data_IF_427425115250
#
_entry.id   IF_427425115250
#
_cell.length_a   1.000
_cell.length_b   1.000
_cell.length_c   1.000
_cell.angle_alpha   90.00
_cell.angle_beta   90.00
_cell.angle_gamma   90.00
#
_symmetry.space_group_name_H-M   'P 1'
#
loop_
_entity.id
_entity.type
_entity.pdbx_description
1 polymer ?
2 non-polymer ?
3 non-polymer ?
4 non-polymer ?
5 non-polymer ?
6 non-polymer ?
7 non-polymer ?
8 water ?
#
# COMPACT_ATOMS: atom_id res chain seq x y z
N UNK A 4 -17.93 -4.42 25.03
CA UNK A 4 -19.25 -4.14 24.50
C UNK A 4 -19.18 -3.58 23.08
N UNK A 5 -20.08 -4.06 22.22
CA UNK A 5 -20.12 -3.59 20.84
C UNK A 5 -20.49 -2.11 20.79
N UNK A 6 -19.88 -1.34 19.89
CA UNK A 6 -20.25 0.07 19.77
C UNK A 6 -21.75 0.27 19.59
N UNK A 7 -22.24 1.36 20.16
CA UNK A 7 -23.64 1.75 20.09
C UNK A 7 -23.89 2.84 19.06
N UNK A 8 -22.87 3.26 18.33
CA UNK A 8 -23.03 4.39 17.43
C UNK A 8 -24.11 4.08 16.40
N UNK A 9 -24.87 5.10 15.98
CA UNK A 9 -26.05 4.85 15.15
C UNK A 9 -25.76 4.20 13.82
N UNK A 10 -24.61 4.46 13.21
CA UNK A 10 -24.29 3.90 11.91
C UNK A 10 -23.36 2.69 12.00
N UNK A 11 -23.01 2.26 13.21
CA UNK A 11 -22.12 1.11 13.31
C UNK A 11 -22.69 -0.12 12.61
N UNK A 12 -24.00 -0.37 12.67
CA UNK A 12 -24.56 -1.48 11.88
C UNK A 12 -24.32 -1.36 10.39
N UNK A 13 -24.26 -0.13 9.85
CA UNK A 13 -23.98 0.04 8.43
C UNK A 13 -22.52 -0.21 8.10
N UNK A 14 -21.62 -0.20 9.09
CA UNK A 14 -20.20 -0.45 8.84
C UNK A 14 -19.96 -1.97 8.74
N UNK A 15 -20.47 -2.51 7.63
CA UNK A 15 -20.54 -3.96 7.43
C UNK A 15 -19.17 -4.63 7.47
N UNK A 16 -18.14 -3.91 7.00
CA UNK A 16 -16.77 -4.42 6.98
C UNK A 16 -16.16 -4.51 8.38
N UNK A 17 -16.82 -3.94 9.39
CA UNK A 17 -16.51 -4.13 10.80
C UNK A 17 -17.55 -4.92 11.57
N UNK A 18 -18.83 -4.61 11.40
CA UNK A 18 -19.88 -5.16 12.27
C UNK A 18 -20.46 -6.46 11.74
N UNK A 19 -20.03 -6.93 10.57
CA UNK A 19 -20.61 -8.11 9.99
C UNK A 19 -20.54 -9.30 10.92
N UNK A 20 -21.47 -10.24 10.73
CA UNK A 20 -21.47 -11.51 11.46
C UNK A 20 -21.54 -12.68 10.48
N UNK A 21 -21.10 -12.46 9.24
CA UNK A 21 -21.22 -13.46 8.18
C UNK A 21 -19.85 -13.81 7.59
N UNK A 22 -18.78 -13.45 8.29
CA UNK A 22 -17.38 -13.72 7.94
C UNK A 22 -16.89 -12.93 6.73
N UNK A 23 -17.70 -12.05 6.16
CA UNK A 23 -17.20 -11.12 5.15
C UNK A 23 -16.85 -9.78 5.80
N UNK A 24 -15.85 -9.80 6.68
CA UNK A 24 -15.41 -8.58 7.34
C UNK A 24 -13.92 -8.69 7.71
N UNK A 25 -13.42 -7.61 8.30
CA UNK A 25 -12.01 -7.46 8.62
C UNK A 25 -11.65 -8.01 10.00
N UNK A 26 -12.59 -8.70 10.65
CA UNK A 26 -12.33 -9.35 11.93
C UNK A 26 -11.80 -8.36 12.96
N UNK A 27 -12.39 -7.18 12.99
CA UNK A 27 -11.94 -6.14 13.92
C UNK A 27 -12.52 -6.33 15.32
N UNK A 28 -13.76 -6.80 15.43
CA UNK A 28 -14.33 -7.01 16.77
C UNK A 28 -13.47 -7.97 17.60
N UNK A 29 -12.85 -8.94 16.94
CA UNK A 29 -11.99 -9.88 17.63
C UNK A 29 -10.79 -9.17 18.25
N UNK A 30 -10.26 -8.17 17.56
CA UNK A 30 -9.16 -7.38 18.13
C UNK A 30 -9.67 -6.52 19.28
N UNK A 31 -10.80 -5.84 19.08
CA UNK A 31 -11.41 -5.08 20.16
C UNK A 31 -11.65 -5.95 21.39
N UNK A 32 -12.11 -7.19 21.18
CA UNK A 32 -12.39 -8.06 22.31
C UNK A 32 -11.10 -8.53 23.00
N UNK A 33 -9.98 -8.56 22.27
CA UNK A 33 -8.70 -8.82 22.91
C UNK A 33 -8.20 -7.63 23.70
N UNK A 34 -8.92 -6.51 23.67
CA UNK A 34 -8.54 -5.31 24.41
C UNK A 34 -7.84 -4.21 23.61
N UNK A 35 -7.76 -4.34 22.29
CA UNK A 35 -6.95 -3.44 21.47
C UNK A 35 -7.87 -2.48 20.72
N UNK A 36 -7.63 -1.18 20.93
CA UNK A 36 -8.47 -0.13 20.39
C UNK A 36 -7.68 1.00 19.77
N UNK A 37 -6.35 0.95 19.83
CA UNK A 37 -5.51 2.01 19.30
C UNK A 37 -5.01 2.98 20.35
N UNK A 38 -5.33 2.75 21.61
CA UNK A 38 -4.88 3.64 22.67
C UNK A 38 -3.37 3.83 22.61
N UNK A 39 -2.94 5.08 22.62
CA UNK A 39 -1.52 5.40 22.60
C UNK A 39 -0.89 5.45 21.23
N UNK A 40 -1.63 5.15 20.17
CA UNK A 40 -1.11 5.17 18.81
C UNK A 40 -1.54 6.47 18.14
N UNK A 41 -0.69 6.99 17.27
CA UNK A 41 -0.90 8.26 16.58
C UNK A 41 -0.85 8.00 15.08
N UNK A 42 -1.92 8.37 14.37
CA UNK A 42 -2.04 8.20 12.93
C UNK A 42 -2.26 9.58 12.30
N UNK A 43 -1.66 9.80 11.10
CA UNK A 43 -1.89 11.02 10.35
C UNK A 43 -2.31 10.73 8.91
N UNK A 44 -3.33 11.46 8.46
CA UNK A 44 -3.87 11.36 7.11
C UNK A 44 -3.24 12.44 6.25
N UNK A 45 -2.48 12.04 5.22
CA UNK A 45 -1.86 12.99 4.31
C UNK A 45 -2.82 13.17 3.14
N UNK A 46 -3.55 14.29 3.12
CA UNK A 46 -4.61 14.44 2.14
C UNK A 46 -4.98 15.92 1.99
N UNK A 47 -6.28 16.23 1.86
CA UNK A 47 -6.73 17.58 1.59
C UNK A 47 -7.12 18.34 2.85
N UNK A 48 -6.76 17.84 4.02
CA UNK A 48 -7.08 18.48 5.29
C UNK A 48 -7.96 17.60 6.15
N UNK A 49 -8.25 18.08 7.35
CA UNK A 49 -9.05 17.33 8.32
C UNK A 49 -9.91 18.30 9.11
N UNK A 50 -11.21 18.04 9.15
CA UNK A 50 -12.15 18.85 9.94
C UNK A 50 -11.97 18.48 11.40
N UNK A 51 -11.06 19.20 12.07
CA UNK A 51 -10.65 18.81 13.41
C UNK A 51 -11.75 18.99 14.43
N UNK A 52 -12.76 19.82 14.14
CA UNK A 52 -13.89 20.04 15.03
C UNK A 52 -15.08 19.15 14.70
N UNK A 53 -14.91 18.15 13.84
CA UNK A 53 -16.00 17.21 13.57
C UNK A 53 -16.43 16.54 14.88
N UNK A 54 -17.73 16.44 15.15
CA UNK A 54 -18.17 15.79 16.40
C UNK A 54 -17.67 14.37 16.59
N UNK A 55 -17.32 13.65 15.52
CA UNK A 55 -16.81 12.29 15.67
C UNK A 55 -15.29 12.22 15.56
N UNK A 56 -14.60 13.36 15.38
CA UNK A 56 -13.15 13.38 15.38
C UNK A 56 -12.54 14.20 16.51
N UNK A 57 -13.25 15.21 17.03
CA UNK A 57 -12.60 16.16 17.93
C UNK A 57 -12.02 15.47 19.14
N UNK A 58 -12.70 14.44 19.66
CA UNK A 58 -12.22 13.77 20.86
C UNK A 58 -10.91 13.06 20.69
N UNK A 59 -10.56 12.66 19.47
CA UNK A 59 -9.30 11.98 19.22
C UNK A 59 -8.31 12.86 18.46
N UNK A 60 -8.69 14.10 18.12
CA UNK A 60 -7.84 14.92 17.28
C UNK A 60 -6.53 15.25 17.98
N UNK A 61 -5.44 15.18 17.23
CA UNK A 61 -4.09 15.42 17.74
C UNK A 61 -3.41 16.50 16.91
N UNK A 62 -3.27 17.72 17.42
CA UNK A 62 -2.55 18.75 16.67
C UNK A 62 -1.11 18.37 16.37
N UNK A 63 -0.51 17.52 17.19
CA UNK A 63 0.85 17.07 16.95
C UNK A 63 0.99 16.13 15.79
N UNK A 64 -0.12 15.62 15.26
CA UNK A 64 -0.14 14.77 14.08
C UNK A 64 -0.61 15.54 12.85
N UNK A 65 -0.59 16.87 12.90
CA UNK A 65 -1.25 17.68 11.89
C UNK A 65 -0.40 18.87 11.48
N UNK A 66 -0.60 19.32 10.25
CA UNK A 66 0.03 20.53 9.75
C UNK A 66 -0.66 20.91 8.45
N UNK A 67 -0.51 22.17 8.07
CA UNK A 67 -0.99 22.67 6.79
C UNK A 67 0.22 23.03 5.94
N UNK A 68 0.62 22.10 5.08
CA UNK A 68 1.75 22.34 4.20
C UNK A 68 1.37 23.25 3.04
N UNK A 69 0.10 23.24 2.61
CA UNK A 69 -0.27 24.06 1.47
C UNK A 69 -0.20 25.55 1.79
N UNK A 70 -0.65 25.95 2.99
CA UNK A 70 -0.63 27.35 3.40
C UNK A 70 0.46 27.66 4.41
N UNK A 71 1.24 26.65 4.83
CA UNK A 71 2.35 26.82 5.76
C UNK A 71 1.88 27.38 7.10
N UNK A 72 1.03 26.60 7.78
CA UNK A 72 0.56 26.92 9.13
C UNK A 72 0.21 25.62 9.82
N UNK A 73 -0.05 25.66 11.13
CA UNK A 73 -0.26 24.40 11.86
C UNK A 73 -1.66 23.82 11.72
N UNK A 74 -2.61 24.57 11.16
CA UNK A 74 -4.02 24.24 11.25
C UNK A 74 -4.47 23.60 9.95
N UNK A 75 -4.78 22.27 9.93
CA UNK A 75 -5.11 21.58 8.68
C UNK A 75 -6.58 21.68 8.27
N UNK A 76 -7.31 22.63 8.85
CA UNK A 76 -8.74 22.70 8.55
C UNK A 76 -8.94 22.78 7.04
N UNK A 77 -9.91 22.06 6.48
CA UNK A 77 -10.10 22.10 5.02
C UNK A 77 -10.63 23.44 4.54
N UNK A 78 -10.39 23.69 3.25
CA UNK A 78 -10.99 24.81 2.53
C UNK A 78 -12.40 24.44 2.09
N UNK A 79 -13.40 25.17 2.59
CA UNK A 79 -14.79 24.83 2.31
C UNK A 79 -15.19 25.43 0.97
N UNK A 80 -15.85 24.61 0.15
CA UNK A 80 -16.27 25.01 -1.19
C UNK A 80 -17.66 24.48 -1.46
N UNK A 81 -18.32 25.05 -2.47
CA UNK A 81 -19.70 24.71 -2.77
C UNK A 81 -19.85 23.26 -3.23
N UNK A 82 -18.81 22.67 -3.80
CA UNK A 82 -18.88 21.27 -4.17
C UNK A 82 -18.23 20.34 -3.15
N UNK A 83 -17.78 20.87 -2.01
CA UNK A 83 -17.21 20.04 -0.94
C UNK A 83 -16.00 19.25 -1.43
N UNK A 84 -15.13 19.92 -2.18
CA UNK A 84 -13.99 19.26 -2.80
C UNK A 84 -13.01 18.68 -1.78
N UNK A 85 -12.84 19.36 -0.66
CA UNK A 85 -11.77 19.00 0.29
C UNK A 85 -12.29 18.21 1.46
N UNK A 86 -13.11 17.20 1.17
CA UNK A 86 -13.71 16.36 2.18
C UNK A 86 -12.97 15.04 2.38
N UNK A 87 -12.01 14.72 1.52
CA UNK A 87 -11.52 13.35 1.49
C UNK A 87 -10.71 13.02 2.74
N UNK A 88 -9.89 13.95 3.21
CA UNK A 88 -9.09 13.67 4.39
C UNK A 88 -9.95 13.44 5.63
N UNK A 89 -11.07 14.14 5.71
CA UNK A 89 -11.99 13.97 6.84
C UNK A 89 -12.64 12.59 6.78
N UNK A 90 -13.05 12.17 5.60
CA UNK A 90 -13.57 10.82 5.44
C UNK A 90 -12.55 9.78 5.89
N UNK A 91 -11.30 9.91 5.41
CA UNK A 91 -10.29 8.93 5.77
C UNK A 91 -9.98 8.96 7.27
N UNK A 92 -9.93 10.16 7.87
CA UNK A 92 -9.65 10.22 9.31
C UNK A 92 -10.67 9.43 10.11
N UNK A 93 -11.95 9.55 9.77
CA UNK A 93 -12.98 8.83 10.52
C UNK A 93 -12.86 7.33 10.38
N UNK A 94 -12.46 6.85 9.19
CA UNK A 94 -12.22 5.42 9.02
C UNK A 94 -11.23 4.88 10.05
N UNK A 95 -10.19 5.65 10.34
CA UNK A 95 -9.16 5.22 11.28
C UNK A 95 -9.64 5.36 12.71
N UNK A 96 -10.17 6.55 13.08
CA UNK A 96 -10.28 6.86 14.49
C UNK A 96 -11.49 7.71 14.84
N UNK A 97 -12.61 7.52 14.15
CA UNK A 97 -13.86 8.13 14.59
C UNK A 97 -14.18 7.67 16.01
N UNK A 98 -14.65 8.62 16.83
CA UNK A 98 -14.95 8.35 18.23
C UNK A 98 -16.07 7.31 18.33
N UNK A 99 -15.99 6.46 19.36
CA UNK A 99 -16.95 5.40 19.58
C UNK A 99 -17.91 5.73 20.72
N UNK A 100 -19.10 5.14 20.64
CA UNK A 100 -20.10 5.19 21.71
C UNK A 100 -20.44 6.62 22.10
N UNK A 101 -20.58 7.49 21.10
CA UNK A 101 -20.93 8.89 21.34
C UNK A 101 -22.18 9.33 20.56
N UNK A 102 -22.97 8.39 20.05
CA UNK A 102 -24.19 8.74 19.37
C UNK A 102 -24.04 9.46 18.04
N UNK A 103 -22.84 9.45 17.45
CA UNK A 103 -22.55 10.14 16.19
C UNK A 103 -21.96 9.16 15.18
N UNK A 104 -22.54 9.10 13.99
CA UNK A 104 -22.03 8.34 12.82
C UNK A 104 -21.65 6.94 13.29
N UNK A 105 -20.48 6.43 12.92
CA UNK A 105 -20.08 5.09 13.32
C UNK A 105 -18.82 5.17 14.16
N UNK A 106 -17.86 4.26 13.94
CA UNK A 106 -16.62 4.24 14.72
C UNK A 106 -15.44 4.09 13.79
N UNK A 107 -14.27 4.46 14.28
CA UNK A 107 -13.05 4.13 13.59
C UNK A 107 -12.57 2.73 13.94
N UNK A 108 -11.77 2.15 13.06
CA UNK A 108 -11.16 0.86 13.34
C UNK A 108 -10.41 0.91 14.66
N UNK A 109 -9.65 2.00 14.87
CA UNK A 109 -8.89 2.21 16.08
C UNK A 109 -9.46 3.42 16.80
N UNK A 110 -10.64 3.23 17.41
CA UNK A 110 -11.44 4.36 17.87
C UNK A 110 -10.89 5.03 19.13
N UNK A 111 -9.80 4.53 19.72
CA UNK A 111 -9.12 5.25 20.78
C UNK A 111 -7.74 5.75 20.37
N UNK A 112 -7.37 5.59 19.10
CA UNK A 112 -6.12 6.18 18.63
C UNK A 112 -6.28 7.69 18.51
N UNK A 113 -5.14 8.39 18.47
CA UNK A 113 -5.13 9.81 18.17
C UNK A 113 -4.96 9.99 16.67
N UNK A 114 -5.63 11.00 16.12
CA UNK A 114 -5.76 11.17 14.67
C UNK A 114 -5.46 12.61 14.30
N UNK A 115 -4.60 12.77 13.30
CA UNK A 115 -4.32 14.08 12.73
C UNK A 115 -4.41 14.02 11.21
N UNK A 116 -4.19 15.18 10.61
CA UNK A 116 -4.17 15.28 9.15
C UNK A 116 -3.17 16.30 8.69
N UNK A 117 -2.58 16.04 7.52
CA UNK A 117 -1.73 17.01 6.86
C UNK A 117 -2.48 17.53 5.64
N UNK A 118 -2.73 18.84 5.62
CA UNK A 118 -3.33 19.48 4.47
C UNK A 118 -2.21 19.72 3.48
N UNK A 119 -2.13 18.84 2.47
CA UNK A 119 -1.05 18.96 1.49
C UNK A 119 -1.47 18.73 0.05
N UNK A 120 -2.71 18.29 -0.23
CA UNK A 120 -3.16 18.11 -1.60
C UNK A 120 -3.87 19.33 -2.18
N UNK A 121 -4.23 20.31 -1.36
CA UNK A 121 -5.03 21.45 -1.82
C UNK A 121 -4.10 22.60 -2.21
N UNK A 122 -3.45 22.41 -3.35
CA UNK A 122 -2.40 23.31 -3.80
C UNK A 122 -1.54 22.60 -4.82
N UNK A 123 -0.47 23.29 -5.21
CA UNK A 123 0.51 22.67 -6.10
C UNK A 123 1.34 21.65 -5.30
N UNK A 124 1.23 20.38 -5.64
CA UNK A 124 1.85 19.32 -4.86
C UNK A 124 3.22 19.04 -5.46
N UNK A 125 4.24 19.66 -4.90
CA UNK A 125 5.61 19.51 -5.35
C UNK A 125 6.31 18.40 -4.56
N UNK A 126 7.50 18.03 -5.04
CA UNK A 126 8.36 17.10 -4.32
C UNK A 126 8.61 17.60 -2.89
N UNK A 127 8.88 18.89 -2.71
CA UNK A 127 9.07 19.44 -1.38
C UNK A 127 7.83 19.29 -0.51
N UNK A 128 6.64 19.56 -1.06
CA UNK A 128 5.40 19.42 -0.29
C UNK A 128 5.24 17.98 0.20
N UNK A 129 5.47 17.02 -0.70
CA UNK A 129 5.39 15.61 -0.32
C UNK A 129 6.39 15.27 0.77
N UNK A 130 7.62 15.75 0.63
CA UNK A 130 8.66 15.42 1.58
C UNK A 130 8.34 15.99 2.95
N UNK A 131 7.87 17.24 2.99
CA UNK A 131 7.53 17.87 4.26
C UNK A 131 6.37 17.15 4.94
N UNK A 132 5.47 16.54 4.16
CA UNK A 132 4.33 15.83 4.72
C UNK A 132 4.73 14.44 5.23
N UNK A 133 5.44 13.67 4.41
CA UNK A 133 5.92 12.36 4.83
C UNK A 133 6.84 12.45 6.04
N UNK A 134 7.55 13.56 6.19
CA UNK A 134 8.48 13.76 7.28
C UNK A 134 7.94 14.51 8.47
N UNK A 135 6.63 14.68 8.58
CA UNK A 135 6.06 15.44 9.69
C UNK A 135 6.20 14.67 11.00
N UNK A 136 6.78 15.32 12.00
CA UNK A 136 6.82 14.86 13.38
C UNK A 136 7.04 13.34 13.45
N UNK A 137 8.13 12.82 12.88
CA UNK A 137 8.28 11.36 12.74
C UNK A 137 8.58 10.63 14.05
N UNK A 138 8.80 11.33 15.16
CA UNK A 138 8.95 10.67 16.44
C UNK A 138 7.71 10.81 17.30
N UNK A 139 6.65 11.40 16.76
CA UNK A 139 5.34 11.45 17.38
C UNK A 139 4.31 10.65 16.60
N UNK A 140 4.26 10.85 15.28
CA UNK A 140 3.35 10.09 14.44
C UNK A 140 3.93 8.70 14.20
N UNK A 141 3.12 7.67 14.46
CA UNK A 141 3.54 6.31 14.24
C UNK A 141 3.23 5.83 12.83
N UNK A 142 2.05 6.17 12.32
CA UNK A 142 1.51 5.64 11.09
C UNK A 142 1.00 6.79 10.23
N UNK A 143 1.40 6.79 8.95
CA UNK A 143 0.93 7.71 7.93
C UNK A 143 0.03 6.97 6.95
N UNK A 144 -1.06 7.60 6.56
CA UNK A 144 -2.00 7.06 5.57
C UNK A 144 -2.06 8.00 4.38
N UNK A 145 -1.82 7.45 3.19
CA UNK A 145 -1.81 8.24 1.98
C UNK A 145 -2.54 7.46 0.89
N UNK A 146 -3.53 8.11 0.30
CA UNK A 146 -4.38 7.51 -0.71
C UNK A 146 -4.08 8.05 -2.10
N UNK A 147 -3.15 8.99 -2.23
CA UNK A 147 -2.85 9.70 -3.46
C UNK A 147 -1.62 9.12 -4.15
N UNK A 148 -1.42 9.53 -5.40
CA UNK A 148 -0.28 9.11 -6.19
C UNK A 148 -0.33 9.75 -7.56
N UNK A 149 0.49 9.26 -8.49
CA UNK A 149 0.50 9.82 -9.84
C UNK A 149 -0.80 9.53 -10.57
N UNK A 150 -1.03 10.27 -11.65
CA UNK A 150 -2.29 10.19 -12.38
C UNK A 150 -2.59 8.76 -12.80
N UNK A 151 -3.80 8.31 -12.52
CA UNK A 151 -4.25 6.97 -12.86
C UNK A 151 -4.80 6.91 -14.28
N UNK A 152 -4.10 7.51 -15.25
CA UNK A 152 -4.60 7.50 -16.61
C UNK A 152 -4.16 6.27 -17.40
N UNK A 153 -3.36 5.39 -16.81
CA UNK A 153 -2.90 4.22 -17.52
C UNK A 153 -1.80 4.49 -18.51
N UNK A 154 -1.20 5.67 -18.45
CA UNK A 154 -0.05 5.95 -19.32
C UNK A 154 1.08 6.67 -18.58
N UNK A 155 0.98 6.86 -17.28
CA UNK A 155 2.00 7.57 -16.51
C UNK A 155 2.91 6.57 -15.80
N UNK A 156 4.22 6.84 -15.85
CA UNK A 156 5.21 6.17 -15.02
C UNK A 156 5.86 7.26 -14.19
N UNK A 157 5.62 7.26 -12.88
CA UNK A 157 6.12 8.34 -12.03
C UNK A 157 6.16 7.84 -10.60
N UNK A 158 7.06 8.41 -9.82
CA UNK A 158 7.17 8.09 -8.41
C UNK A 158 7.79 9.24 -7.63
N UNK A 159 8.12 8.99 -6.36
CA UNK A 159 8.71 10.06 -5.54
C UNK A 159 10.02 10.57 -6.13
N UNK A 160 10.13 11.89 -6.24
CA UNK A 160 11.40 12.50 -6.63
C UNK A 160 12.32 12.54 -5.40
N UNK A 161 13.42 13.29 -5.49
CA UNK A 161 14.53 13.10 -4.56
C UNK A 161 14.14 13.42 -3.12
N UNK A 162 13.47 14.55 -2.88
CA UNK A 162 13.15 14.90 -1.50
C UNK A 162 12.18 13.90 -0.88
N UNK A 163 11.16 13.48 -1.63
CA UNK A 163 10.20 12.52 -1.10
C UNK A 163 10.82 11.15 -0.90
N UNK A 164 11.70 10.71 -1.81
CA UNK A 164 12.40 9.45 -1.58
C UNK A 164 13.30 9.55 -0.35
N UNK A 165 13.99 10.68 -0.17
CA UNK A 165 14.78 10.88 1.05
C UNK A 165 13.89 10.84 2.29
N UNK A 166 12.69 11.39 2.19
CA UNK A 166 11.77 11.34 3.33
C UNK A 166 11.38 9.91 3.66
N UNK A 167 11.11 9.09 2.65
CA UNK A 167 10.85 7.67 2.90
C UNK A 167 12.04 7.02 3.62
N UNK A 168 13.23 7.17 3.03
CA UNK A 168 14.48 6.69 3.62
C UNK A 168 14.53 7.04 5.11
N UNK A 169 14.47 8.35 5.38
CA UNK A 169 14.65 8.87 6.73
C UNK A 169 13.57 8.33 7.66
N UNK A 170 12.33 8.24 7.16
CA UNK A 170 11.24 7.77 8.00
C UNK A 170 11.44 6.35 8.48
N UNK A 171 11.74 5.43 7.56
CA UNK A 171 11.86 4.03 7.95
C UNK A 171 13.14 3.77 8.73
N UNK A 172 14.16 4.63 8.59
CA UNK A 172 15.45 4.42 9.24
C UNK A 172 15.50 5.03 10.64
N UNK A 173 15.18 6.32 10.76
CA UNK A 173 15.26 7.01 12.05
C UNK A 173 13.90 7.35 12.64
N UNK A 174 12.83 7.30 11.84
CA UNK A 174 11.51 7.56 12.37
C UNK A 174 11.12 6.58 13.46
N UNK A 175 10.21 7.06 14.31
CA UNK A 175 9.61 6.24 15.36
C UNK A 175 10.69 5.62 16.25
N UNK A 176 11.67 6.43 16.63
CA UNK A 176 12.73 5.98 17.51
C UNK A 176 13.64 4.95 16.89
N UNK A 177 13.77 4.94 15.57
CA UNK A 177 14.56 3.96 14.87
C UNK A 177 13.81 2.70 14.49
N UNK A 178 12.54 2.58 14.88
CA UNK A 178 11.74 1.43 14.45
C UNK A 178 11.16 1.61 13.06
N UNK A 179 11.07 2.85 12.59
CA UNK A 179 10.63 3.16 11.24
C UNK A 179 9.18 3.60 11.14
N UNK A 180 8.94 4.76 10.54
CA UNK A 180 7.59 5.18 10.18
C UNK A 180 6.90 4.09 9.37
N UNK A 181 5.62 3.90 9.65
CA UNK A 181 4.76 3.01 8.88
C UNK A 181 4.00 3.88 7.88
N UNK A 182 4.31 3.71 6.59
CA UNK A 182 3.61 4.42 5.53
C UNK A 182 2.61 3.46 4.88
N UNK A 183 1.33 3.66 5.11
CA UNK A 183 0.28 2.83 4.53
C UNK A 183 -0.20 3.55 3.28
N UNK A 184 -0.34 2.81 2.17
CA UNK A 184 -0.54 3.42 0.86
C UNK A 184 -1.63 2.69 0.09
N UNK A 185 -2.40 3.45 -0.68
CA UNK A 185 -3.39 2.88 -1.58
C UNK A 185 -2.76 2.57 -2.94
N UNK A 186 -3.10 1.42 -3.51
CA UNK A 186 -2.44 0.99 -4.75
C UNK A 186 -2.96 1.70 -6.00
N UNK A 187 -4.09 2.40 -5.94
CA UNK A 187 -4.55 3.22 -7.05
C UNK A 187 -6.00 2.93 -7.44
N UNK A 188 -6.54 3.84 -8.27
CA UNK A 188 -7.91 3.73 -8.75
C UNK A 188 -8.00 3.68 -10.28
N UNK A 189 -6.93 3.25 -10.95
CA UNK A 189 -6.89 3.30 -12.40
C UNK A 189 -7.36 2.09 -13.16
N UNK A 190 -8.21 1.26 -12.53
CA UNK A 190 -8.59 -0.01 -13.12
C UNK A 190 -9.24 0.12 -14.49
N UNK A 191 -10.12 1.09 -14.68
CA UNK A 191 -10.81 1.11 -15.97
C UNK A 191 -9.96 1.72 -17.08
N UNK A 192 -8.86 2.37 -16.72
CA UNK A 192 -7.84 2.77 -17.69
C UNK A 192 -6.81 1.67 -17.93
N UNK A 193 -7.02 0.47 -17.37
CA UNK A 193 -6.06 -0.64 -17.47
C UNK A 193 -4.69 -0.25 -16.92
N UNK A 194 -4.70 0.55 -15.86
CA UNK A 194 -3.46 0.92 -15.22
C UNK A 194 -2.88 -0.27 -14.48
N UNK A 195 -1.55 -0.25 -14.31
CA UNK A 195 -0.76 -1.37 -13.78
C UNK A 195 0.13 -0.74 -12.72
N UNK A 196 -0.13 -1.04 -11.44
CA UNK A 196 0.29 -0.09 -10.39
C UNK A 196 1.79 -0.17 -10.04
N UNK A 197 2.58 -1.08 -10.59
CA UNK A 197 4.01 -0.94 -10.39
C UNK A 197 4.54 0.31 -11.09
N UNK A 198 3.77 0.92 -11.99
CA UNK A 198 4.13 2.17 -12.65
C UNK A 198 3.93 3.39 -11.75
N UNK A 199 3.45 3.17 -10.53
CA UNK A 199 3.26 4.19 -9.49
C UNK A 199 4.35 3.94 -8.45
N UNK A 200 5.35 4.81 -8.44
CA UNK A 200 6.52 4.61 -7.61
C UNK A 200 6.25 4.73 -6.13
N UNK A 201 5.12 5.33 -5.74
CA UNK A 201 4.79 5.43 -4.33
C UNK A 201 4.32 4.08 -3.80
N UNK A 202 3.35 3.46 -4.47
CA UNK A 202 2.88 2.16 -4.02
C UNK A 202 3.89 1.05 -4.34
N UNK A 203 4.70 1.24 -5.39
CA UNK A 203 5.73 0.26 -5.77
C UNK A 203 6.92 0.25 -4.82
N UNK A 204 7.00 1.21 -3.90
CA UNK A 204 8.12 1.29 -2.96
C UNK A 204 8.06 0.16 -1.94
N UNK A 205 9.23 -0.31 -1.50
CA UNK A 205 9.24 -1.27 -0.41
C UNK A 205 8.90 -0.61 0.91
N UNK A 206 9.06 0.72 1.01
CA UNK A 206 8.85 1.43 2.27
C UNK A 206 7.38 1.75 2.51
N UNK A 207 6.52 1.51 1.53
CA UNK A 207 5.09 1.68 1.70
C UNK A 207 4.42 0.31 1.79
N UNK A 208 3.45 0.22 2.68
CA UNK A 208 2.68 -1.00 2.92
C UNK A 208 1.40 -0.84 2.11
N UNK A 209 1.35 -1.49 0.95
CA UNK A 209 0.40 -1.12 -0.09
C UNK A 209 -0.83 -2.01 -0.04
N UNK A 210 -2.00 -1.38 -0.22
CA UNK A 210 -3.29 -1.97 0.04
C UNK A 210 -4.19 -1.77 -1.17
N UNK A 211 -4.88 -2.85 -1.58
CA UNK A 211 -5.89 -2.84 -2.64
C UNK A 211 -7.28 -3.12 -2.03
N UNK A 212 -8.29 -3.23 -2.90
CA UNK A 212 -9.69 -3.26 -2.49
C UNK A 212 -10.41 -4.55 -2.91
N UNK A 213 -11.43 -4.91 -2.15
CA UNK A 213 -12.39 -5.94 -2.51
C UNK A 213 -13.80 -5.40 -2.29
N UNK A 214 -14.72 -5.77 -3.18
CA UNK A 214 -16.11 -5.37 -3.04
C UNK A 214 -16.79 -6.22 -1.97
N UNK A 215 -17.99 -5.80 -1.57
CA UNK A 215 -18.70 -6.51 -0.51
C UNK A 215 -18.91 -7.97 -0.87
N UNK A 216 -19.24 -8.27 -2.12
CA UNK A 216 -19.46 -9.65 -2.52
C UNK A 216 -18.15 -10.39 -2.83
N UNK A 217 -17.00 -9.80 -2.53
CA UNK A 217 -15.74 -10.49 -2.66
C UNK A 217 -15.10 -10.46 -4.05
N UNK A 218 -15.35 -9.42 -4.82
CA UNK A 218 -14.83 -9.32 -6.17
C UNK A 218 -13.85 -8.18 -6.31
N UNK A 219 -13.14 -8.18 -7.44
CA UNK A 219 -12.17 -7.14 -7.78
C UNK A 219 -12.95 -5.94 -8.31
N UNK A 220 -12.93 -4.80 -7.60
CA UNK A 220 -13.73 -3.65 -8.05
C UNK A 220 -13.25 -3.12 -9.39
N UNK A 221 -14.18 -2.43 -10.07
CA UNK A 221 -13.88 -1.83 -11.37
C UNK A 221 -12.64 -0.95 -11.35
N UNK A 222 -12.35 -0.28 -10.22
CA UNK A 222 -11.27 0.70 -10.12
C UNK A 222 -9.92 0.09 -9.74
N UNK A 223 -9.87 -1.18 -9.39
CA UNK A 223 -8.65 -1.77 -8.86
C UNK A 223 -7.56 -1.85 -9.94
N UNK A 224 -6.33 -1.60 -9.53
CA UNK A 224 -5.16 -1.87 -10.34
C UNK A 224 -4.46 -3.11 -9.79
N UNK A 225 -4.08 -4.02 -10.69
CA UNK A 225 -3.29 -5.19 -10.32
C UNK A 225 -1.81 -4.84 -10.42
N UNK A 226 -1.03 -5.29 -9.43
CA UNK A 226 0.43 -5.26 -9.56
C UNK A 226 1.08 -6.11 -8.48
N UNK A 227 2.34 -6.48 -8.73
CA UNK A 227 3.07 -7.36 -7.82
C UNK A 227 3.52 -6.66 -6.55
N UNK A 228 3.54 -5.32 -6.51
CA UNK A 228 4.01 -4.63 -5.31
C UNK A 228 2.96 -4.60 -4.19
N UNK A 229 1.69 -4.87 -4.50
CA UNK A 229 0.66 -4.79 -3.46
C UNK A 229 0.90 -5.89 -2.44
N UNK A 230 0.58 -5.58 -1.18
CA UNK A 230 0.74 -6.56 -0.09
C UNK A 230 -0.57 -7.18 0.37
N UNK A 231 -1.66 -6.42 0.48
CA UNK A 231 -2.88 -6.97 1.06
C UNK A 231 -4.07 -6.10 0.65
N UNK A 232 -5.23 -6.40 1.24
CA UNK A 232 -6.52 -5.89 0.77
C UNK A 232 -7.42 -5.53 1.95
N UNK A 233 -8.21 -4.45 1.78
CA UNK A 233 -9.36 -4.24 2.65
C UNK A 233 -10.60 -4.03 1.79
N UNK A 234 -11.75 -4.25 2.41
CA UNK A 234 -13.01 -3.96 1.73
C UNK A 234 -13.14 -2.49 1.38
N UNK A 235 -13.81 -2.23 0.25
CA UNK A 235 -14.29 -0.91 -0.13
C UNK A 235 -15.52 -1.06 -1.01
N UNK A 236 -15.76 -0.08 -1.88
CA UNK A 236 -16.96 -0.02 -2.69
C UNK A 236 -16.88 -0.92 -3.92
N UNK A 237 -18.05 -1.14 -4.52
CA UNK A 237 -18.18 -1.93 -5.73
C UNK A 237 -19.32 -1.43 -6.59
N UNK A 238 -20.28 -2.31 -6.94
CA UNK A 238 -21.41 -1.93 -7.78
C UNK A 238 -22.52 -1.36 -6.90
N UNK A 239 -23.65 -1.05 -7.52
CA UNK A 239 -24.66 -0.31 -6.78
C UNK A 239 -25.57 -1.21 -5.96
N UNK A 240 -25.35 -2.52 -5.98
CA UNK A 240 -26.00 -3.44 -5.04
C UNK A 240 -25.11 -3.74 -3.84
N UNK A 241 -23.89 -3.24 -3.83
CA UNK A 241 -22.92 -3.51 -2.79
C UNK A 241 -22.75 -2.26 -1.94
N UNK A 242 -22.60 -2.45 -0.65
CA UNK A 242 -22.45 -1.33 0.27
C UNK A 242 -21.07 -0.70 0.13
N UNK A 243 -20.93 0.47 0.77
CA UNK A 243 -19.70 1.26 0.62
C UNK A 243 -19.14 1.57 2.01
N UNK A 244 -18.22 2.50 2.11
CA UNK A 244 -17.59 2.84 3.38
C UNK A 244 -18.38 3.96 4.05
N UNK A 245 -18.62 3.79 5.35
CA UNK A 245 -19.44 4.69 6.16
C UNK A 245 -18.53 5.41 7.14
N UNK A 246 -18.52 6.75 7.12
CA UNK A 246 -17.53 7.47 7.91
C UNK A 246 -17.92 8.94 8.06
N UNK A 247 -17.04 9.68 8.72
CA UNK A 247 -17.21 11.12 8.91
C UNK A 247 -17.09 11.87 7.59
N UNK A 248 -17.85 12.95 7.46
CA UNK A 248 -17.83 13.77 6.26
C UNK A 248 -17.72 15.25 6.61
N UNK A 249 -17.29 16.01 5.62
CA UNK A 249 -17.12 17.44 5.78
C UNK A 249 -18.43 18.10 6.19
N UNK A 250 -18.31 19.18 6.98
CA UNK A 250 -19.44 19.92 7.53
C UNK A 250 -20.18 19.15 8.62
N UNK A 251 -19.43 18.37 9.39
CA UNK A 251 -19.93 17.69 10.59
C UNK A 251 -21.05 16.72 10.25
N UNK A 252 -20.93 16.07 9.09
CA UNK A 252 -21.90 15.13 8.58
C UNK A 252 -21.34 13.71 8.65
N UNK A 253 -22.17 12.76 8.18
CA UNK A 253 -21.87 11.33 8.15
C UNK A 253 -22.22 10.79 6.77
N UNK A 254 -21.27 10.15 6.08
CA UNK A 254 -21.46 9.66 4.74
C UNK A 254 -21.53 8.14 4.74
N UNK A 255 -22.32 7.60 3.82
CA UNK A 255 -22.37 6.17 3.58
C UNK A 255 -21.80 5.80 2.21
N UNK A 256 -21.15 6.74 1.52
CA UNK A 256 -20.74 6.56 0.13
C UNK A 256 -19.30 7.00 -0.12
N UNK A 257 -18.40 6.61 0.78
CA UNK A 257 -16.96 6.75 0.60
C UNK A 257 -16.47 5.52 -0.14
N UNK A 258 -15.59 5.72 -1.13
CA UNK A 258 -15.36 4.71 -2.16
C UNK A 258 -13.89 4.61 -2.55
N UNK A 259 -13.58 3.56 -3.31
CA UNK A 259 -12.30 3.45 -3.99
C UNK A 259 -11.22 2.83 -3.13
N UNK A 260 -10.08 2.53 -3.81
CA UNK A 260 -8.92 2.03 -3.08
C UNK A 260 -8.45 3.07 -2.09
N UNK A 261 -8.71 4.34 -2.39
CA UNK A 261 -8.37 5.45 -1.52
C UNK A 261 -9.13 5.39 -0.21
N UNK A 262 -10.21 4.61 -0.12
CA UNK A 262 -10.87 4.32 1.15
C UNK A 262 -10.35 3.04 1.80
N UNK A 263 -9.63 2.21 1.06
CA UNK A 263 -9.08 0.99 1.67
C UNK A 263 -7.85 1.27 2.52
N UNK A 264 -6.96 2.16 2.08
CA UNK A 264 -5.74 2.39 2.84
C UNK A 264 -6.03 2.84 4.26
N UNK A 265 -6.97 3.78 4.51
CA UNK A 265 -7.22 4.16 5.91
C UNK A 265 -7.67 3.01 6.79
N UNK A 266 -8.49 2.10 6.27
CA UNK A 266 -8.89 0.96 7.09
C UNK A 266 -7.68 0.12 7.49
N UNK A 267 -6.77 -0.08 6.55
CA UNK A 267 -5.53 -0.81 6.86
C UNK A 267 -4.75 -0.07 7.94
N UNK A 268 -4.65 1.25 7.82
CA UNK A 268 -3.92 2.04 8.81
C UNK A 268 -4.50 1.86 10.21
N UNK A 269 -5.82 1.80 10.32
CA UNK A 269 -6.42 1.54 11.61
C UNK A 269 -6.10 0.16 12.16
N UNK A 270 -6.13 -0.86 11.29
CA UNK A 270 -5.78 -2.21 11.74
C UNK A 270 -4.33 -2.25 12.20
N UNK A 271 -3.45 -1.56 11.48
CA UNK A 271 -2.05 -1.47 11.87
C UNK A 271 -1.90 -0.72 13.18
N UNK A 272 -2.76 0.27 13.44
CA UNK A 272 -2.75 0.95 14.72
C UNK A 272 -3.07 -0.01 15.86
N UNK A 273 -4.12 -0.84 15.69
CA UNK A 273 -4.42 -1.85 16.70
C UNK A 273 -3.23 -2.76 16.93
N UNK A 274 -2.57 -3.16 15.84
CA UNK A 274 -1.45 -4.09 15.91
C UNK A 274 -0.27 -3.47 16.66
N UNK A 275 0.00 -2.19 16.41
CA UNK A 275 1.09 -1.51 17.10
C UNK A 275 0.79 -1.35 18.59
N UNK A 276 -0.49 -1.12 18.95
CA UNK A 276 -0.82 -1.13 20.37
C UNK A 276 -0.47 -2.47 20.99
N UNK A 277 -0.70 -3.55 20.25
CA UNK A 277 -0.42 -4.88 20.78
C UNK A 277 1.07 -5.12 20.94
N UNK A 278 1.91 -4.43 20.16
CA UNK A 278 3.37 -4.56 20.31
C UNK A 278 3.99 -3.28 19.77
N UNK A 279 4.34 -2.36 20.68
CA UNK A 279 4.85 -1.07 20.28
C UNK A 279 6.25 -1.12 19.68
N UNK A 280 6.92 -2.27 19.80
CA UNK A 280 8.30 -2.43 19.39
C UNK A 280 8.43 -3.02 17.99
N UNK A 281 7.32 -3.18 17.27
CA UNK A 281 7.37 -3.68 15.90
C UNK A 281 8.06 -2.68 15.00
N UNK A 282 8.95 -3.17 14.13
CA UNK A 282 9.58 -2.30 13.16
C UNK A 282 8.69 -2.18 11.92
N UNK A 283 9.06 -1.27 11.02
CA UNK A 283 8.33 -1.13 9.78
C UNK A 283 8.34 -2.41 8.97
N UNK A 284 9.43 -3.19 9.05
CA UNK A 284 9.49 -4.47 8.37
C UNK A 284 8.68 -5.55 9.10
N UNK A 285 8.78 -5.58 10.44
CA UNK A 285 7.93 -6.48 11.22
C UNK A 285 6.47 -6.37 10.76
N UNK A 286 5.99 -5.14 10.60
CA UNK A 286 4.58 -4.95 10.28
C UNK A 286 4.22 -5.57 8.94
N UNK A 287 5.12 -5.47 7.96
CA UNK A 287 4.86 -6.10 6.67
C UNK A 287 4.88 -7.62 6.78
N UNK A 288 5.79 -8.17 7.59
CA UNK A 288 5.78 -9.61 7.85
C UNK A 288 4.44 -10.07 8.45
N UNK A 289 3.94 -9.34 9.44
CA UNK A 289 2.67 -9.71 10.06
C UNK A 289 1.54 -9.72 9.04
N UNK A 290 1.51 -8.70 8.18
CA UNK A 290 0.49 -8.64 7.13
C UNK A 290 0.61 -9.86 6.21
N UNK A 291 1.84 -10.20 5.79
CA UNK A 291 2.01 -11.34 4.90
C UNK A 291 1.51 -12.62 5.57
N UNK A 292 1.86 -12.81 6.85
CA UNK A 292 1.54 -14.07 7.51
C UNK A 292 0.06 -14.20 7.86
N UNK A 293 -0.64 -13.11 8.14
CA UNK A 293 -1.99 -13.24 8.68
C UNK A 293 -3.11 -12.95 7.69
N UNK A 294 -2.82 -12.41 6.51
CA UNK A 294 -3.90 -12.01 5.61
C UNK A 294 -4.54 -13.24 4.95
N UNK A 295 -5.81 -13.10 4.59
CA UNK A 295 -6.67 -14.24 4.28
C UNK A 295 -7.19 -14.17 2.85
N UNK A 296 -6.82 -15.12 1.99
CA UNK A 296 -7.39 -15.15 0.64
C UNK A 296 -8.87 -15.52 0.61
N UNK A 297 -9.36 -16.24 1.62
CA UNK A 297 -10.63 -16.95 1.50
C UNK A 297 -11.76 -16.02 1.06
N UNK A 298 -12.53 -16.47 0.09
CA UNK A 298 -13.73 -15.79 -0.38
C UNK A 298 -13.44 -14.50 -1.13
N UNK A 299 -12.20 -14.26 -1.54
CA UNK A 299 -11.89 -13.22 -2.51
C UNK A 299 -11.73 -13.88 -3.88
N UNK A 300 -12.51 -13.43 -4.85
CA UNK A 300 -12.54 -14.02 -6.18
C UNK A 300 -11.52 -13.34 -7.09
N UNK A 301 -10.61 -14.14 -7.65
CA UNK A 301 -9.67 -13.69 -8.65
C UNK A 301 -9.20 -14.90 -9.45
N UNK A 302 -8.89 -14.69 -10.72
CA UNK A 302 -8.45 -15.80 -11.55
C UNK A 302 -6.94 -15.99 -11.51
N UNK A 303 -6.22 -15.23 -10.68
CA UNK A 303 -4.77 -15.31 -10.66
C UNK A 303 -4.21 -15.74 -9.30
N UNK A 304 -5.02 -16.34 -8.44
CA UNK A 304 -4.50 -16.85 -7.19
C UNK A 304 -3.48 -17.95 -7.48
N UNK A 305 -2.26 -17.76 -6.99
CA UNK A 305 -1.17 -18.70 -7.22
C UNK A 305 -0.48 -19.00 -5.91
N UNK A 306 -0.06 -20.25 -5.74
CA UNK A 306 0.67 -20.66 -4.55
C UNK A 306 2.16 -20.41 -4.78
N UNK A 307 2.79 -19.64 -3.90
CA UNK A 307 4.19 -19.32 -4.04
C UNK A 307 5.05 -20.43 -3.42
N UNK A 308 6.34 -20.17 -3.26
CA UNK A 308 7.26 -21.23 -2.90
C UNK A 308 7.23 -21.65 -1.44
N UNK A 309 6.55 -20.88 -0.60
CA UNK A 309 6.39 -21.24 0.79
C UNK A 309 4.93 -21.56 1.10
N UNK A 310 4.13 -21.82 0.08
CA UNK A 310 2.78 -22.32 0.23
C UNK A 310 1.72 -21.29 0.52
N UNK A 311 2.01 -20.01 0.33
CA UNK A 311 1.01 -18.96 0.47
C UNK A 311 0.36 -18.64 -0.86
N UNK A 312 -0.94 -18.41 -0.83
CA UNK A 312 -1.65 -17.94 -2.00
C UNK A 312 -1.47 -16.45 -2.13
N UNK A 313 -1.21 -15.99 -3.35
CA UNK A 313 -0.99 -14.57 -3.59
C UNK A 313 -1.57 -14.21 -4.96
N UNK A 314 -2.15 -13.01 -5.02
CA UNK A 314 -2.83 -12.49 -6.20
C UNK A 314 -2.28 -11.10 -6.49
N UNK A 315 -2.28 -10.72 -7.77
CA UNK A 315 -1.86 -9.35 -8.09
C UNK A 315 -2.96 -8.33 -7.81
N UNK A 316 -4.21 -8.79 -7.68
CA UNK A 316 -5.29 -7.90 -7.27
C UNK A 316 -5.31 -7.69 -5.77
N UNK A 317 -4.99 -8.73 -4.99
CA UNK A 317 -5.23 -8.72 -3.57
C UNK A 317 -3.99 -8.89 -2.70
N UNK A 318 -2.81 -9.10 -3.28
CA UNK A 318 -1.67 -9.43 -2.45
C UNK A 318 -1.92 -10.76 -1.75
N UNK A 319 -1.64 -10.79 -0.45
CA UNK A 319 -1.85 -11.97 0.38
C UNK A 319 -3.28 -12.10 0.86
N UNK A 320 -4.16 -11.18 0.50
CA UNK A 320 -5.56 -11.30 0.83
C UNK A 320 -6.07 -10.23 1.78
N UNK A 321 -7.22 -10.53 2.38
CA UNK A 321 -7.89 -9.59 3.27
C UNK A 321 -7.17 -9.47 4.60
N UNK A 322 -6.98 -8.24 5.07
CA UNK A 322 -6.43 -8.04 6.40
C UNK A 322 -7.36 -8.66 7.44
N UNK A 323 -6.76 -9.18 8.49
CA UNK A 323 -7.43 -9.90 9.58
C UNK A 323 -6.93 -9.27 10.88
N UNK A 324 -7.72 -8.37 11.44
CA UNK A 324 -7.25 -7.60 12.59
C UNK A 324 -7.02 -8.49 13.82
N UNK A 325 -7.96 -9.39 14.13
CA UNK A 325 -7.77 -10.26 15.26
C UNK A 325 -6.48 -11.06 15.17
N UNK A 326 -6.19 -11.60 13.98
CA UNK A 326 -4.97 -12.38 13.80
C UNK A 326 -3.72 -11.49 13.88
N UNK A 327 -3.80 -10.28 13.34
CA UNK A 327 -2.68 -9.35 13.41
C UNK A 327 -2.29 -9.07 14.86
N UNK A 328 -3.27 -8.69 15.71
CA UNK A 328 -2.94 -8.31 17.08
C UNK A 328 -2.49 -9.54 17.87
N UNK A 329 -3.04 -10.71 17.57
CA UNK A 329 -2.62 -11.93 18.27
C UNK A 329 -1.16 -12.25 17.96
N UNK A 330 -0.81 -12.31 16.68
CA UNK A 330 0.56 -12.66 16.29
C UNK A 330 1.55 -11.59 16.71
N UNK A 331 1.12 -10.33 16.76
CA UNK A 331 2.02 -9.24 17.13
C UNK A 331 2.58 -9.42 18.53
N UNK A 332 1.78 -9.98 19.45
CA UNK A 332 2.10 -9.88 20.87
C UNK A 332 3.41 -10.57 21.22
N UNK A 333 3.67 -11.75 20.64
CA UNK A 333 4.91 -12.45 20.93
C UNK A 333 5.88 -12.45 19.75
N UNK A 334 5.69 -11.54 18.80
CA UNK A 334 6.51 -11.51 17.60
C UNK A 334 7.96 -11.15 17.94
N UNK A 335 8.90 -11.95 17.43
CA UNK A 335 10.32 -11.65 17.56
C UNK A 335 10.79 -10.77 16.41
N UNK A 336 11.46 -9.67 16.75
CA UNK A 336 11.92 -8.72 15.76
C UNK A 336 12.75 -9.41 14.69
N UNK A 337 12.51 -9.05 13.43
CA UNK A 337 13.28 -9.65 12.34
C UNK A 337 14.73 -9.19 12.40
N UNK A 338 15.60 -9.96 11.75
CA UNK A 338 17.01 -9.58 11.69
C UNK A 338 17.18 -8.33 10.84
N UNK A 339 18.33 -7.65 10.95
CA UNK A 339 18.56 -6.47 10.12
C UNK A 339 18.43 -6.78 8.65
N UNK A 340 17.98 -5.78 7.89
CA UNK A 340 17.72 -5.96 6.47
C UNK A 340 19.04 -6.01 5.69
N UNK A 341 19.21 -7.08 4.92
CA UNK A 341 20.28 -7.20 3.94
C UNK A 341 19.78 -6.84 2.55
N UNK A 342 20.72 -6.52 1.67
CA UNK A 342 20.43 -6.07 0.31
C UNK A 342 21.49 -6.68 -0.60
N UNK A 343 21.07 -7.57 -1.50
CA UNK A 343 21.99 -8.26 -2.41
C UNK A 343 21.74 -7.73 -3.82
N UNK A 344 22.77 -7.11 -4.40
CA UNK A 344 22.73 -6.48 -5.70
C UNK A 344 23.37 -7.42 -6.72
N UNK A 345 22.63 -7.77 -7.78
CA UNK A 345 23.11 -8.65 -8.83
C UNK A 345 22.88 -7.96 -10.17
N UNK A 346 23.93 -7.44 -10.77
CA UNK A 346 23.85 -6.87 -12.11
C UNK A 346 23.92 -8.01 -13.11
N UNK A 347 22.90 -8.13 -13.97
CA UNK A 347 22.66 -9.37 -14.69
C UNK A 347 23.33 -9.38 -16.06
N UNK A 348 23.17 -8.31 -16.85
CA UNK A 348 23.51 -8.37 -18.26
C UNK A 348 25.00 -8.22 -18.52
N UNK A 349 25.53 -9.05 -19.43
CA UNK A 349 26.88 -8.84 -19.94
C UNK A 349 26.91 -8.00 -21.21
N UNK A 350 25.76 -7.74 -21.81
CA UNK A 350 25.66 -7.01 -23.06
C UNK A 350 24.22 -6.57 -23.20
N UNK A 351 23.94 -5.50 -23.94
CA UNK A 351 22.54 -5.14 -24.19
C UNK A 351 21.83 -6.22 -24.99
N UNK A 352 20.52 -6.36 -24.76
CA UNK A 352 19.72 -7.39 -25.39
C UNK A 352 18.60 -6.77 -26.21
N UNK A 353 18.50 -7.18 -27.47
CA UNK A 353 17.39 -6.74 -28.31
C UNK A 353 16.09 -7.36 -27.80
N UNK A 354 15.04 -6.55 -27.73
CA UNK A 354 13.76 -7.04 -27.22
C UNK A 354 12.93 -7.65 -28.35
N UNK A 355 12.71 -6.88 -29.42
CA UNK A 355 11.92 -7.40 -30.52
C UNK A 355 10.54 -7.84 -30.07
N UNK A 356 10.11 -9.01 -30.55
CA UNK A 356 8.80 -9.56 -30.19
C UNK A 356 8.80 -10.14 -28.79
N UNK A 357 9.95 -10.64 -28.34
CA UNK A 357 10.02 -11.34 -27.06
C UNK A 357 11.47 -11.49 -26.67
N UNK A 358 11.75 -11.29 -25.40
CA UNK A 358 13.09 -11.49 -24.84
C UNK A 358 12.94 -12.26 -23.54
N UNK A 359 13.81 -13.24 -23.34
CA UNK A 359 13.89 -13.95 -22.08
C UNK A 359 15.33 -13.83 -21.59
N UNK A 360 15.51 -13.47 -20.32
CA UNK A 360 16.82 -13.40 -19.68
C UNK A 360 16.82 -14.36 -18.50
N UNK A 361 17.68 -15.37 -18.54
CA UNK A 361 17.81 -16.33 -17.45
C UNK A 361 19.13 -16.10 -16.74
N UNK A 362 19.10 -16.17 -15.41
CA UNK A 362 20.32 -16.00 -14.64
C UNK A 362 20.23 -16.79 -13.35
N UNK A 363 21.26 -17.59 -13.09
CA UNK A 363 21.36 -18.33 -11.84
C UNK A 363 22.20 -17.52 -10.86
N UNK A 364 21.66 -17.26 -9.68
CA UNK A 364 22.32 -16.41 -8.71
C UNK A 364 22.56 -17.18 -7.42
N UNK A 365 23.59 -16.76 -6.68
CA UNK A 365 23.86 -17.28 -5.35
C UNK A 365 23.33 -16.38 -4.23
N UNK A 366 22.75 -15.23 -4.58
CA UNK A 366 22.16 -14.34 -3.57
C UNK A 366 23.20 -13.93 -2.52
N UNK A 367 24.39 -13.55 -3.01
CA UNK A 367 25.45 -13.00 -2.19
C UNK A 367 25.99 -14.01 -1.19
N UNK A 368 26.03 -15.28 -1.60
CA UNK A 368 26.64 -16.33 -0.78
C UNK A 368 28.04 -15.92 -0.34
N UNK A 369 28.33 -16.18 0.93
CA UNK A 369 29.62 -15.86 1.49
C UNK A 369 29.82 -14.43 1.93
N UNK A 370 28.84 -13.55 1.69
CA UNK A 370 28.96 -12.13 2.01
C UNK A 370 28.02 -11.74 3.14
N UNK A 371 28.26 -10.59 3.78
CA UNK A 371 27.34 -10.14 4.84
C UNK A 371 25.93 -9.92 4.35
N UNK A 372 25.71 -9.73 3.05
CA UNK A 372 24.37 -9.52 2.53
C UNK A 372 23.78 -10.80 1.93
N UNK A 373 24.37 -11.95 2.23
CA UNK A 373 23.76 -13.23 1.87
C UNK A 373 22.32 -13.28 2.35
N UNK A 374 21.40 -13.58 1.44
CA UNK A 374 19.97 -13.68 1.76
C UNK A 374 19.48 -15.09 1.45
N UNK A 375 18.94 -15.77 2.46
CA UNK A 375 18.23 -17.02 2.27
C UNK A 375 16.73 -16.90 2.50
N UNK A 376 16.27 -15.75 2.99
CA UNK A 376 14.86 -15.51 3.32
C UNK A 376 14.47 -14.17 2.70
N UNK A 377 13.83 -14.21 1.54
CA UNK A 377 13.52 -12.98 0.81
C UNK A 377 12.38 -12.20 1.46
N UNK A 378 12.46 -10.87 1.34
CA UNK A 378 11.33 -10.01 1.62
C UNK A 378 10.91 -9.46 0.26
N UNK A 379 11.21 -8.21 -0.05
CA UNK A 379 10.93 -7.66 -1.37
C UNK A 379 12.02 -8.04 -2.37
N UNK A 380 11.65 -8.15 -3.65
CA UNK A 380 12.62 -8.24 -4.73
C UNK A 380 12.28 -7.21 -5.79
N UNK A 381 13.31 -6.65 -6.40
CA UNK A 381 13.15 -5.68 -7.48
C UNK A 381 13.92 -6.16 -8.71
N UNK A 382 13.32 -5.97 -9.87
CA UNK A 382 14.05 -6.00 -11.14
C UNK A 382 14.13 -4.56 -11.61
N UNK A 383 15.33 -3.96 -11.52
CA UNK A 383 15.55 -2.58 -11.92
C UNK A 383 15.96 -2.60 -13.39
N UNK A 384 15.07 -2.12 -14.26
CA UNK A 384 15.21 -2.29 -15.69
C UNK A 384 15.43 -0.95 -16.38
N UNK A 385 16.39 -0.92 -17.30
CA UNK A 385 16.57 0.18 -18.22
C UNK A 385 16.41 -0.37 -19.63
N UNK A 386 15.46 0.18 -20.37
CA UNK A 386 15.17 -0.30 -21.72
C UNK A 386 14.54 0.83 -22.54
N UNK A 387 14.74 0.74 -23.85
CA UNK A 387 14.06 1.54 -24.84
C UNK A 387 13.02 0.67 -25.53
N UNK A 388 11.90 1.30 -25.93
CA UNK A 388 10.89 0.62 -26.72
C UNK A 388 10.06 1.70 -27.41
N UNK A 389 9.51 1.35 -28.57
CA UNK A 389 8.83 2.36 -29.37
C UNK A 389 7.42 2.68 -28.84
N UNK A 390 6.75 1.71 -28.21
CA UNK A 390 5.44 1.96 -27.57
C UNK A 390 5.42 1.20 -26.25
N UNK A 391 5.55 1.95 -25.15
CA UNK A 391 5.80 1.31 -23.86
C UNK A 391 4.67 0.40 -23.44
N UNK A 392 3.43 0.82 -23.68
CA UNK A 392 2.27 0.08 -23.17
C UNK A 392 2.02 -1.24 -23.86
N UNK A 393 2.68 -1.53 -24.97
CA UNK A 393 2.53 -2.86 -25.55
C UNK A 393 3.36 -3.91 -24.84
N UNK A 394 4.29 -3.50 -23.96
CA UNK A 394 5.12 -4.45 -23.22
C UNK A 394 4.38 -5.06 -22.04
N UNK A 395 4.59 -6.36 -21.85
CA UNK A 395 4.29 -7.03 -20.60
C UNK A 395 5.58 -7.68 -20.10
N UNK A 396 5.76 -7.66 -18.78
CA UNK A 396 7.00 -8.10 -18.16
C UNK A 396 6.69 -8.99 -16.98
N UNK A 397 7.36 -10.14 -16.90
CA UNK A 397 7.22 -11.10 -15.82
C UNK A 397 8.60 -11.45 -15.28
N UNK A 398 8.61 -11.82 -14.01
CA UNK A 398 9.82 -12.25 -13.30
C UNK A 398 9.48 -13.53 -12.54
N UNK A 399 10.22 -14.61 -12.81
CA UNK A 399 9.99 -15.90 -12.18
C UNK A 399 11.13 -16.17 -11.21
N UNK A 400 10.77 -16.48 -9.96
CA UNK A 400 11.74 -16.79 -8.92
C UNK A 400 12.21 -18.23 -9.05
N UNK A 401 13.33 -18.57 -8.40
CA UNK A 401 13.80 -19.97 -8.42
C UNK A 401 12.77 -20.97 -7.95
N UNK A 402 11.89 -20.55 -7.03
CA UNK A 402 10.82 -21.42 -6.53
C UNK A 402 9.63 -21.49 -7.50
N UNK A 403 9.74 -20.86 -8.66
CA UNK A 403 8.71 -20.97 -9.66
C UNK A 403 7.58 -19.96 -9.56
N UNK A 404 7.72 -18.93 -8.71
CA UNK A 404 6.66 -17.95 -8.53
C UNK A 404 6.76 -16.89 -9.61
N UNK A 405 5.70 -16.76 -10.42
CA UNK A 405 5.70 -15.86 -11.57
C UNK A 405 5.04 -14.54 -11.18
N UNK A 406 5.86 -13.51 -10.97
CA UNK A 406 5.38 -12.16 -10.66
C UNK A 406 5.22 -11.39 -11.96
N UNK A 407 4.03 -10.83 -12.18
CA UNK A 407 3.86 -9.84 -13.22
C UNK A 407 4.47 -8.52 -12.75
N UNK A 408 5.52 -8.06 -13.44
CA UNK A 408 6.10 -6.76 -13.14
C UNK A 408 5.39 -5.62 -13.88
N UNK A 409 4.86 -5.89 -15.07
CA UNK A 409 4.17 -4.90 -15.88
C UNK A 409 3.18 -5.62 -16.78
N UNK A 410 1.92 -5.19 -16.74
CA UNK A 410 0.94 -5.67 -17.69
C UNK A 410 0.81 -4.67 -18.84
N UNK A 411 0.29 -5.14 -19.97
CA UNK A 411 0.05 -4.25 -21.11
C UNK A 411 -0.84 -3.10 -20.67
N UNK A 412 -0.48 -1.89 -21.10
CA UNK A 412 -1.26 -0.69 -20.81
C UNK A 412 -1.66 -0.05 -22.14
N UNK A 413 -2.89 -0.29 -22.61
CA UNK A 413 -3.25 0.15 -23.96
C UNK A 413 -3.07 1.64 -24.19
N UNK A 414 -3.26 2.48 -23.16
CA UNK A 414 -3.17 3.92 -23.39
C UNK A 414 -1.74 4.44 -23.38
N UNK A 415 -0.74 3.63 -22.98
CA UNK A 415 0.62 4.13 -22.76
C UNK A 415 1.35 4.11 -24.11
N UNK A 416 1.30 5.24 -24.81
CA UNK A 416 1.95 5.38 -26.11
C UNK A 416 3.38 5.88 -25.99
N UNK A 417 3.90 6.03 -24.78
CA UNK A 417 5.20 6.67 -24.59
C UNK A 417 6.32 5.94 -25.34
N UNK A 418 7.24 6.72 -25.91
CA UNK A 418 8.44 6.19 -26.52
C UNK A 418 9.66 6.34 -25.62
N UNK A 419 9.45 6.68 -24.34
CA UNK A 419 10.55 6.96 -23.42
C UNK A 419 11.02 5.76 -22.62
N UNK A 420 10.34 4.62 -22.70
CA UNK A 420 10.86 3.42 -22.06
C UNK A 420 10.89 3.51 -20.54
N UNK A 421 11.79 2.73 -19.95
CA UNK A 421 12.01 2.73 -18.51
C UNK A 421 13.46 3.06 -18.22
N UNK A 422 13.68 3.97 -17.28
CA UNK A 422 15.01 4.43 -16.92
C UNK A 422 15.32 3.97 -15.50
N UNK A 423 15.96 2.79 -15.40
CA UNK A 423 16.28 2.17 -14.11
C UNK A 423 15.05 2.15 -13.20
N UNK A 424 13.95 1.64 -13.72
CA UNK A 424 12.69 1.58 -12.96
C UNK A 424 12.68 0.30 -12.14
N UNK A 425 12.48 0.44 -10.83
CA UNK A 425 12.64 -0.67 -9.88
C UNK A 425 11.30 -1.40 -9.63
N UNK A 426 10.86 -2.16 -10.64
CA UNK A 426 9.67 -2.97 -10.50
C UNK A 426 9.80 -3.90 -9.28
N UNK A 427 8.79 -3.92 -8.42
CA UNK A 427 8.90 -4.62 -7.15
C UNK A 427 7.82 -5.70 -7.00
N UNK A 428 8.22 -6.84 -6.45
CA UNK A 428 7.27 -7.89 -6.13
C UNK A 428 7.38 -8.30 -4.67
N UNK A 429 6.22 -8.51 -4.06
CA UNK A 429 6.09 -9.07 -2.73
C UNK A 429 5.79 -10.57 -2.77
N UNK A 430 5.60 -11.13 -3.95
CA UNK A 430 5.02 -12.46 -4.07
C UNK A 430 5.98 -13.59 -3.72
N UNK A 431 7.28 -13.30 -3.57
CA UNK A 431 8.27 -14.32 -3.21
C UNK A 431 8.75 -14.17 -1.77
N UNK A 432 8.01 -13.39 -0.98
CA UNK A 432 8.30 -13.22 0.44
C UNK A 432 8.50 -14.56 1.11
N UNK A 433 9.61 -14.67 1.86
CA UNK A 433 10.07 -15.82 2.61
C UNK A 433 10.64 -16.95 1.73
N UNK A 434 10.64 -16.81 0.41
CA UNK A 434 11.35 -17.79 -0.42
C UNK A 434 12.87 -17.62 -0.28
N UNK A 435 13.59 -18.70 -0.60
CA UNK A 435 15.04 -18.65 -0.76
C UNK A 435 15.30 -18.18 -2.19
N UNK A 436 15.97 -17.04 -2.38
CA UNK A 436 16.14 -16.49 -3.74
C UNK A 436 17.34 -17.04 -4.49
N UNK A 437 18.05 -18.02 -3.94
CA UNK A 437 19.15 -18.65 -4.65
C UNK A 437 18.59 -19.53 -5.76
N UNK A 438 19.27 -19.54 -6.90
CA UNK A 438 18.84 -20.35 -8.03
C UNK A 438 18.57 -19.53 -9.28
N UNK A 439 17.79 -20.07 -10.19
CA UNK A 439 17.58 -19.43 -11.47
C UNK A 439 16.39 -18.47 -11.41
N UNK A 440 16.64 -17.21 -11.78
CA UNK A 440 15.58 -16.24 -12.04
C UNK A 440 15.41 -16.06 -13.54
N UNK A 441 14.17 -15.82 -13.96
CA UNK A 441 13.84 -15.64 -15.36
C UNK A 441 13.08 -14.33 -15.54
N UNK A 442 13.59 -13.45 -16.39
CA UNK A 442 12.89 -12.23 -16.79
C UNK A 442 12.31 -12.44 -18.18
N UNK A 443 11.04 -12.12 -18.34
CA UNK A 443 10.32 -12.26 -19.61
C UNK A 443 9.81 -10.88 -20.01
N UNK A 444 10.13 -10.47 -21.23
CA UNK A 444 9.62 -9.23 -21.80
C UNK A 444 8.97 -9.60 -23.12
N UNK A 445 7.68 -9.23 -23.27
CA UNK A 445 6.88 -9.63 -24.42
C UNK A 445 6.20 -8.43 -25.05
N UNK A 446 6.22 -8.37 -26.37
CA UNK A 446 5.37 -7.46 -27.13
C UNK A 446 3.99 -8.09 -27.24
N UNK A 447 2.98 -7.50 -26.59
CA UNK A 447 1.64 -8.08 -26.60
C UNK A 447 0.83 -7.66 -27.83
N UNK A 448 1.34 -6.75 -28.64
CA UNK A 448 0.63 -6.29 -29.83
C UNK A 448 1.17 -6.99 -31.07
N UNK A 449 0.34 -7.00 -32.11
CA UNK A 449 0.76 -7.57 -33.39
C UNK A 449 1.68 -6.63 -34.16
N UNK A 450 1.93 -5.43 -33.64
CA UNK A 450 2.80 -4.49 -34.31
C UNK A 450 4.25 -4.92 -34.23
N UNK A 451 5.04 -4.46 -35.21
CA UNK A 451 6.47 -4.74 -35.25
C UNK A 451 7.19 -3.71 -34.38
N UNK A 452 7.03 -3.87 -33.08
CA UNK A 452 7.67 -2.99 -32.11
C UNK A 452 9.13 -3.41 -31.91
N UNK A 453 9.92 -2.50 -31.36
CA UNK A 453 11.37 -2.67 -31.30
C UNK A 453 11.96 -1.90 -30.12
N UNK A 454 13.04 -2.44 -29.59
CA UNK A 454 13.78 -1.75 -28.53
C UNK A 454 14.88 -2.65 -27.97
N UNK A 455 15.50 -2.16 -26.90
CA UNK A 455 16.69 -2.77 -26.33
C UNK A 455 16.66 -2.69 -24.81
N UNK A 456 16.96 -3.81 -24.16
CA UNK A 456 17.17 -3.85 -22.72
C UNK A 456 18.66 -3.63 -22.44
N UNK A 457 19.01 -2.52 -21.77
CA UNK A 457 20.42 -2.21 -21.54
C UNK A 457 20.89 -2.47 -20.12
N UNK A 458 19.98 -2.60 -19.16
CA UNK A 458 20.37 -2.94 -17.80
C UNK A 458 19.26 -3.69 -17.09
N UNK A 459 19.66 -4.74 -16.39
CA UNK A 459 18.76 -5.54 -15.55
C UNK A 459 19.52 -5.80 -14.25
N UNK A 460 19.13 -5.10 -13.19
CA UNK A 460 19.70 -5.30 -11.87
C UNK A 460 18.68 -6.00 -11.00
N UNK A 461 19.01 -7.19 -10.53
CA UNK A 461 18.15 -7.89 -9.58
C UNK A 461 18.57 -7.46 -8.18
N UNK A 462 17.64 -6.91 -7.42
CA UNK A 462 17.93 -6.42 -6.07
C UNK A 462 17.07 -7.22 -5.11
N UNK A 463 17.73 -7.94 -4.22
CA UNK A 463 17.10 -8.81 -3.24
C UNK A 463 17.23 -8.15 -1.87
N UNK A 464 16.12 -8.06 -1.14
CA UNK A 464 16.13 -7.64 0.24
C UNK A 464 15.70 -8.82 1.12
N UNK A 465 16.25 -8.88 2.33
CA UNK A 465 15.79 -9.92 3.25
C UNK A 465 16.84 -10.26 4.30
N UNK A 466 16.75 -11.48 4.80
CA UNK A 466 17.59 -11.91 5.91
C UNK A 466 18.16 -13.30 5.63
N UNK A 467 18.92 -13.79 6.58
CA UNK A 467 19.40 -15.16 6.52
C UNK A 467 19.01 -15.89 7.79
#
# INVERSE_FOLDING_TARGET
>A
DVYQEPTDPKFPQQWYLSGVTQRDLNVKAAWAQGYTGHGIVVSILDDGIEKNHPDLAGNYDPGASFDVNDQDPDPQPRYTQMNDNRHGTRCAGEVAAVANNGVCGVGVAYNARIGGVRMLDGEVTDAVEARSLGLNPNHIHIYSASWGPEDDGKTVDGPARLAEEAFFRGVSQGRGGLGSIFVWASGNGGREHDSCNCDGYTNSIYTLSISSATQFGNVPWYSEACSSTLATTYSSGNQNEKQIVTTDLRQKCTESHTGTSASAPLAAGIIALTLEANKNLTWRDMQHLVVQTSKPAHLNANDWATNGVGRKVSHSYGYGLLDAGAMVALAQNWTTVAPQRKCIIDILTEPKDIGKRLEVRKTVTACLGEPNHITRLEHAQARLTLSYNRRGDLAIHLVSPMGTRSTLLAARPHDYSADGFNDWAFMTTHSWDEDPSGEWVLEIENTSEANNYGTLTKFTLVLYGTASGSLVPRGSHHHH
#
